data_IF_879358908164
#
_entry.id   IF_879358908164
#
_cell.length_a   1.000
_cell.length_b   1.000
_cell.length_c   1.000
_cell.angle_alpha   90.00
_cell.angle_beta   90.00
_cell.angle_gamma   90.00
#
_symmetry.space_group_name_H-M   'P 1'
#
loop_
_entity.id
_entity.type
_entity.pdbx_description
1 polymer ?
#
# COMPACT_ATOMS: atom_id res chain seq x y z
N UNK A 1 7.70 0.47 -15.18
CA UNK A 1 6.45 0.78 -14.12
C UNK A 1 6.44 -0.20 -13.69
N UNK A 2 6.70 -0.46 -12.27
CA UNK A 2 6.40 -1.54 -11.67
C UNK A 2 4.65 -2.61 -12.06
N UNK A 3 4.74 -3.68 -12.11
CA UNK A 3 3.50 -4.38 -12.11
C UNK A 3 3.13 -5.28 -10.89
N UNK A 4 1.87 -5.29 -10.49
CA UNK A 4 1.27 -5.92 -10.14
C UNK A 4 0.37 -6.45 -10.47
N UNK A 5 -0.03 -8.18 -9.54
CA UNK A 5 -0.97 -9.06 -9.81
C UNK A 5 -1.71 -9.72 -8.70
N UNK A 6 -2.94 -9.26 -9.41
CA UNK A 6 -4.24 -9.59 -7.98
C UNK A 6 -4.69 -11.57 -8.38
N UNK A 7 -4.16 -11.78 -7.05
CA UNK A 7 -3.76 -13.23 -6.94
C UNK A 7 -5.07 -13.56 -5.51
N UNK A 8 -6.20 -14.44 -5.60
CA UNK A 8 -6.42 -14.54 -4.13
C UNK A 8 -7.16 -14.04 -3.55
N UNK A 9 -7.21 -12.34 -4.43
CA UNK A 9 -7.71 -11.39 -3.78
C UNK A 9 -6.32 -10.51 -2.97
N UNK A 10 -5.50 -10.71 -3.21
CA UNK A 10 -4.12 -10.38 -2.70
C UNK A 10 -3.38 -9.53 -3.90
N UNK A 11 -2.78 -8.25 -3.89
CA UNK A 11 -1.98 -7.93 -4.64
C UNK A 11 -0.38 -7.88 -4.42
N UNK A 12 0.02 -8.36 -5.44
CA UNK A 12 1.45 -9.14 -5.16
C UNK A 12 2.21 -8.20 -6.46
N UNK A 13 2.98 -7.99 -6.22
CA UNK A 13 4.50 -7.23 -6.56
C UNK A 13 5.30 -8.48 -7.50
N UNK A 14 5.69 -9.21 -8.32
CA UNK A 14 6.17 -10.64 -8.49
C UNK A 14 7.85 -10.22 -8.78
N UNK A 15 8.02 -8.74 -8.95
CA UNK A 15 9.24 -8.76 -9.77
C UNK A 15 10.18 -8.68 -8.16
N UNK A 16 11.39 -8.71 -7.90
CA UNK A 16 12.08 -8.18 -7.16
C UNK A 16 12.41 -6.74 -7.22
N UNK A 17 13.14 -6.89 -7.98
CA UNK A 17 13.43 -5.70 -8.56
C UNK A 17 12.34 -4.63 -8.74
N UNK A 18 11.57 -4.62 -9.03
CA UNK A 18 9.63 -3.52 -9.10
C UNK A 18 9.49 -3.45 -7.31
N UNK A 19 9.38 -4.40 -6.67
CA UNK A 19 9.14 -4.41 -5.21
C UNK A 19 10.55 -3.46 -4.21
N UNK A 20 11.44 -3.75 -4.71
CA UNK A 20 12.35 -2.86 -4.29
C UNK A 20 12.08 -1.39 -4.46
N UNK A 21 12.04 -1.23 -6.07
CA UNK A 21 11.80 0.13 -6.22
C UNK A 21 10.69 1.03 -5.70
N UNK A 22 9.59 0.20 -5.55
CA UNK A 22 8.53 0.61 -5.08
C UNK A 22 8.72 0.89 -3.41
N UNK A 23 9.19 0.01 -2.73
CA UNK A 23 9.72 0.00 -1.29
C UNK A 23 10.46 1.27 -0.95
N UNK A 24 11.77 1.57 -2.00
CA UNK A 24 12.25 2.48 -1.82
C UNK A 24 11.74 3.86 -1.99
N UNK A 25 10.59 3.99 -2.71
CA UNK A 25 9.79 5.20 -3.27
C UNK A 25 8.94 5.44 -2.03
N UNK A 26 8.53 4.89 -0.94
CA UNK A 26 7.53 5.06 0.22
C UNK A 26 6.97 4.25 1.48
N UNK A 27 8.07 3.24 1.44
CA UNK A 27 7.77 1.87 1.87
C UNK A 27 6.65 1.15 2.14
N UNK A 28 6.20 1.04 0.66
CA UNK A 28 4.70 0.58 0.21
C UNK A 28 5.27 -0.68 0.57
N UNK A 29 3.98 -1.54 0.84
CA UNK A 29 4.03 -2.98 0.83
C UNK A 29 4.89 -3.77 1.75
N UNK A 30 4.48 -5.38 2.35
CA UNK A 30 5.00 -6.20 3.34
C UNK A 30 6.07 -6.85 2.44
N UNK A 31 7.37 -7.47 2.30
CA UNK A 31 8.37 -8.09 1.33
C UNK A 31 7.89 -9.79 2.01
N UNK A 32 7.27 -10.55 1.19
CA UNK A 32 7.09 -11.90 1.53
C UNK A 32 7.65 -12.77 2.53
N UNK A 33 7.77 -13.45 3.39
CA UNK A 33 8.17 -13.71 4.69
C UNK A 33 8.83 -12.83 5.58
N UNK A 34 8.98 -11.23 5.04
CA UNK A 34 10.02 -10.43 6.24
C UNK A 34 8.76 -9.80 6.75
N UNK A 35 9.10 -9.67 7.97
CA UNK A 35 8.09 -8.54 8.62
C UNK A 35 8.86 -7.13 8.61
N UNK A 36 10.00 -6.64 8.38
CA UNK A 36 10.47 -5.59 8.31
C UNK A 36 11.63 -5.13 8.01
N UNK A 37 11.77 -4.36 6.57
CA UNK A 37 13.40 -4.29 6.19
C UNK A 37 13.37 -2.65 6.11
N UNK A 38 14.25 -2.02 6.99
CA UNK A 38 14.74 -0.78 7.27
C UNK A 38 15.65 -0.28 6.03
N UNK A 39 16.30 -1.08 5.51
CA UNK A 39 16.94 -0.75 3.84
C UNK A 39 16.36 -1.31 2.86
N UNK A 40 15.86 -0.13 2.05
CA UNK A 40 14.98 -0.65 0.64
C UNK A 40 15.59 -1.73 0.25
N UNK A 41 17.05 -1.28 -0.39
CA UNK A 41 18.21 -2.26 -0.91
C UNK A 41 17.82 -4.16 -0.46
N UNK A 42 18.05 -4.08 0.88
CA UNK A 42 17.59 -5.58 1.39
C UNK A 42 16.38 -6.06 0.97
N UNK A 43 15.53 -5.63 0.40
CA UNK A 43 14.45 -5.94 -0.27
C UNK A 43 14.60 -7.24 -0.87
N UNK A 44 14.67 -8.83 -0.82
CA UNK A 44 14.87 -9.75 -1.93
C UNK A 44 13.60 -10.70 -2.15
N UNK A 45 12.25 -10.50 -1.59
CA UNK A 45 11.25 -11.23 -2.24
C UNK A 45 10.07 -10.09 -2.62
N UNK A 46 9.54 -10.74 -3.62
CA UNK A 46 7.76 -10.24 -3.91
C UNK A 46 7.27 -9.87 -2.42
N UNK A 47 7.21 -8.01 -3.48
CA UNK A 47 6.12 -7.48 -2.34
C UNK A 47 4.01 -7.89 -2.11
N UNK A 48 3.66 -7.61 -1.09
CA UNK A 48 2.36 -8.21 -0.93
C UNK A 48 1.93 -6.30 -0.77
N UNK A 49 1.01 -6.01 -1.15
CA UNK A 49 0.32 -4.60 -1.45
C UNK A 49 -1.04 -4.54 -0.53
N UNK A 50 -1.06 -3.87 0.72
CA UNK A 50 -2.54 -3.85 0.73
C UNK A 50 -3.54 -2.79 0.15
N UNK A 51 -4.79 -3.07 -0.13
CA UNK A 51 -5.86 -2.86 -0.52
C UNK A 51 -5.98 -1.42 -0.85
N UNK A 52 -5.43 -0.22 0.42
CA UNK A 52 -5.68 0.96 -0.03
C UNK A 52 -3.74 1.62 -0.50
N UNK A 53 -2.52 0.75 -1.10
CA UNK A 53 -1.56 1.10 -1.40
C UNK A 53 -1.56 1.15 -2.50
N UNK A 54 -2.44 -0.30 -2.76
CA UNK A 54 -2.52 -0.93 -4.31
C UNK A 54 -3.46 -0.18 -5.34
N UNK A 55 -4.78 0.85 -4.58
CA UNK A 55 -5.39 1.58 -4.83
C UNK A 55 -4.69 2.82 -5.45
N UNK A 56 -3.86 3.72 -4.34
CA UNK A 56 -3.01 5.13 -4.60
C UNK A 56 -2.11 4.63 -5.40
N UNK A 57 -1.42 3.52 -5.20
CA UNK A 57 -0.24 3.34 -6.57
C UNK A 57 -0.85 3.03 -8.03
N UNK A 58 -1.66 2.59 -8.01
CA UNK A 58 -2.41 2.71 -9.21
C UNK A 58 -2.98 3.94 -9.60
N UNK A 59 -3.68 4.72 -8.67
CA UNK A 59 -4.70 6.00 -9.34
C UNK A 59 -3.50 7.32 -9.89
N UNK A 60 -2.73 7.00 -8.56
CA UNK A 60 -1.40 7.91 -9.54
C UNK A 60 -0.47 7.56 -10.63
N UNK A 61 -0.78 6.41 -10.78
CA UNK A 61 0.38 5.78 -12.01
C UNK A 61 1.12 5.60 -11.33
N UNK A 62 1.90 5.14 -10.79
CA UNK A 62 3.24 4.49 -10.45
C UNK A 62 2.70 2.91 -9.96
N UNK A 63 2.10 2.42 -10.72
CA UNK A 63 1.72 0.81 -10.76
C UNK A 63 0.82 0.60 -11.92
N UNK A 64 0.89 -0.49 -12.57
CA UNK A 64 -0.19 -1.17 -12.72
C UNK A 64 -0.17 -2.41 -12.71
N UNK A 65 -1.80 -3.00 -12.05
CA UNK A 65 -2.04 -3.80 -11.93
C UNK A 65 -3.13 -4.82 -12.84
N UNK A 66 -2.87 -5.87 -13.23
CA UNK A 66 -3.04 -6.97 -13.76
C UNK A 66 -3.92 -8.30 -12.89
N UNK A 67 -5.07 -8.57 -13.56
CA UNK A 67 -5.69 -9.71 -12.87
C UNK A 67 -5.03 -11.54 -13.34
N UNK A 68 -5.41 -12.31 -12.72
CA UNK A 68 -5.18 -13.74 -12.80
C UNK A 68 -4.64 -14.25 -14.38
N UNK A 69 -5.27 -13.42 -15.67
CA UNK A 69 -5.45 -13.95 -16.58
C UNK A 69 -4.34 -12.71 -17.53
N UNK A 70 -3.71 -11.66 -16.31
CA UNK A 70 -3.13 -10.70 -16.96
C UNK A 70 -4.15 -9.80 -17.77
N UNK A 71 -4.46 -9.28 -17.70
CA UNK A 71 -5.79 -8.45 -18.00
C UNK A 71 -5.52 -7.40 -17.53
N UNK A 72 -5.31 -6.24 -17.85
CA UNK A 72 -5.11 -4.65 -16.81
C UNK A 72 -6.42 -4.22 -16.51
N UNK A 73 -5.98 -4.24 -14.80
CA UNK A 73 -7.65 -3.63 -14.16
C UNK A 73 -7.30 -1.90 -13.74
N UNK A 74 -8.63 -1.40 -13.95
CA UNK A 74 -8.72 0.40 -13.54
C UNK A 74 -8.70 0.09 -12.21
N UNK A 75 -9.07 1.91 -11.58
CA UNK A 75 -9.60 1.76 -9.96
C UNK A 75 -10.56 0.84 -10.02
N UNK A 76 -11.72 1.41 -10.32
CA UNK A 76 -12.63 0.88 -9.85
C UNK A 76 -12.96 -0.85 -10.12
N UNK A 77 -12.53 -1.15 -11.01
CA UNK A 77 -12.34 -2.75 -10.90
C UNK A 77 -11.51 -3.16 -9.93
N UNK A 78 -10.54 -2.57 -9.77
CA UNK A 78 -9.77 -3.56 -8.75
C UNK A 78 -10.48 -3.09 -7.09
N UNK A 79 -10.97 -1.82 -7.23
CA UNK A 79 -11.58 -1.54 -6.17
C UNK A 79 -12.73 -2.60 -5.52
N UNK A 80 -13.33 -2.70 -6.60
CA UNK A 80 -14.64 -4.21 -6.72
C UNK A 80 -13.95 -5.44 -6.19
N UNK A 81 -13.26 -6.07 -6.90
CA UNK A 81 -12.56 -7.25 -6.97
C UNK A 81 -11.92 -6.98 -4.91
N UNK A 82 -11.56 -6.12 -4.51
CA UNK A 82 -10.83 -6.19 -3.92
C UNK A 82 -11.91 -6.17 -2.58
N UNK A 83 -12.96 -5.99 -2.94
CA UNK A 83 -14.30 -5.58 -1.61
C UNK A 83 -14.10 -4.51 -1.08
N UNK A 84 -14.08 -3.77 -1.85
CA UNK A 84 -13.59 -1.90 -1.06
C UNK A 84 -14.81 -1.94 -0.73
N UNK A 85 -15.62 -1.14 0.85
CA UNK A 85 -16.72 -1.32 1.03
C UNK A 85 -16.72 0.04 1.02
N UNK A 86 -18.14 0.94 1.14
CA UNK A 86 -18.12 2.18 1.13
C UNK A 86 -17.15 2.71 2.29
N UNK A 87 -17.16 2.43 3.35
CA UNK A 87 -16.38 2.64 4.89
C UNK A 87 -14.88 2.72 4.41
N UNK A 88 -14.28 1.35 3.26
CA UNK A 88 -13.11 1.19 3.61
C UNK A 88 -12.51 2.57 2.21
N UNK A 89 -13.40 3.25 1.38
CA UNK A 89 -13.37 3.53 0.30
C UNK A 89 -13.05 5.29 0.90
N UNK A 90 -13.66 5.48 2.10
CA UNK A 90 -13.76 6.92 2.88
C UNK A 90 -12.25 6.80 3.41
N UNK A 91 -11.73 5.71 4.34
CA UNK A 91 -10.66 5.57 5.12
C UNK A 91 -9.33 5.40 3.72
N UNK A 92 -10.22 5.27 2.06
CA UNK A 92 -9.03 5.47 0.98
C UNK A 92 -9.06 6.40 0.90
N UNK A 93 -10.04 7.90 1.17
CA UNK A 93 -9.73 9.45 1.04
C UNK A 93 -8.88 9.48 2.13
N UNK A 94 -8.54 9.31 3.11
CA UNK A 94 -7.34 9.92 4.57
C UNK A 94 -6.51 9.25 3.89
N UNK A 95 -6.47 8.24 3.55
CA UNK A 95 -5.00 8.00 2.98
C UNK A 95 -4.09 8.24 2.17
N UNK A 96 -5.15 8.39 0.99
CA UNK A 96 -4.76 9.22 -0.24
C UNK A 96 -4.47 10.74 -0.26
N UNK A 97 -5.04 11.39 0.91
CA UNK A 97 -4.68 12.85 0.88
C UNK A 97 -3.14 12.95 2.18
N UNK A 98 -3.03 11.79 3.17
CA UNK A 98 -1.25 11.69 3.85
C UNK A 98 -0.70 11.16 2.96
N UNK A 99 -0.92 10.56 2.03
CA UNK A 99 0.23 10.28 1.19
C UNK A 99 0.78 11.19 -0.05
N UNK A 100 -0.61 12.38 -0.07
CA UNK A 100 0.15 13.68 -1.49
C UNK A 100 0.65 14.66 -0.31
N UNK A 101 0.59 14.66 0.82
CA UNK A 101 1.64 15.39 1.88
C UNK A 101 3.09 15.14 2.15
N UNK A 102 3.23 13.13 1.10
CA UNK A 102 4.94 13.11 1.44
C UNK A 102 5.04 12.10 2.37
N UNK A 103 3.78 11.65 3.33
CA UNK A 103 3.74 11.13 4.39
C UNK A 103 4.16 9.44 3.91
N UNK A 104 5.11 8.61 4.69
CA UNK A 104 4.70 7.09 4.54
C UNK A 104 3.65 7.05 5.74
N UNK A 105 2.22 6.03 5.17
CA UNK A 105 1.59 5.36 5.91
C UNK A 105 0.90 4.23 5.91
N UNK A 106 1.45 3.82 7.03
CA UNK A 106 1.31 2.15 7.67
C UNK A 106 -0.34 1.74 8.35
N UNK A 107 -0.48 0.75 8.50
CA UNK A 107 -1.52 0.23 8.99
C UNK A 107 -1.52 1.02 10.81
N UNK A 108 -1.97 1.01 11.21
CA UNK A 108 -2.00 1.84 12.87
C UNK A 108 -2.72 0.27 13.43
N UNK A 109 -3.21 -0.74 13.09
CA UNK A 109 -3.69 -2.10 14.25
C UNK A 109 -2.68 -1.75 15.29
N UNK A 110 -1.64 -2.18 15.03
CA UNK A 110 -0.94 -2.29 16.65
C UNK A 110 -1.17 -1.29 17.72
N UNK A 111 -1.64 -0.35 17.41
CA UNK A 111 -2.01 1.32 18.23
C UNK A 111 -3.13 1.38 17.88
N UNK A 112 -4.22 0.51 18.05
CA UNK A 112 -5.60 0.38 17.96
C UNK A 112 -6.18 1.81 16.86
N UNK A 113 -5.49 2.18 16.15
CA UNK A 113 -5.74 3.17 15.12
C UNK A 113 -6.23 2.72 13.64
N UNK A 114 -6.44 3.52 12.62
CA UNK A 114 -6.49 3.20 11.22
C UNK A 114 -5.36 3.27 10.87
N UNK A 115 -4.51 4.51 10.78
CA UNK A 115 -2.80 4.19 10.32
C UNK A 115 -1.91 4.91 11.30
N UNK A 116 -1.21 4.96 10.67
CA UNK A 116 0.44 5.95 11.41
C UNK A 116 0.92 5.97 10.15
N UNK A 117 1.49 7.68 10.26
CA UNK A 117 1.90 8.02 9.05
C UNK A 117 3.48 8.66 9.77
N UNK A 118 4.33 8.33 9.17
CA UNK A 118 6.09 8.90 9.05
C UNK A 118 6.17 10.22 8.20
N UNK A 119 7.15 11.27 8.73
CA UNK A 119 7.68 11.84 8.05
C UNK A 119 8.88 11.28 6.59
N UNK A 120 9.81 10.17 7.88
CA UNK A 120 10.65 9.78 6.94
C UNK A 120 10.47 7.81 6.98
N UNK A 121 10.05 7.29 7.66
CA UNK A 121 9.55 6.19 7.57
C UNK A 121 9.79 5.25 8.67
N UNK A 122 9.31 3.92 8.60
CA UNK A 122 9.19 2.97 9.68
C UNK A 122 10.47 2.89 10.28
N UNK A 123 10.70 3.01 11.52
CA UNK A 123 12.05 2.06 12.13
C UNK A 123 13.13 3.70 11.90
N UNK A 124 12.83 4.81 10.90
CA UNK A 124 13.72 5.78 10.94
C UNK A 124 13.17 6.87 11.54
N UNK A 125 12.13 7.11 12.54
CA UNK A 125 12.15 8.12 13.47
C UNK A 125 11.26 7.28 14.15
N UNK A 126 10.76 7.69 15.74
CA UNK A 126 10.56 7.32 17.08
C UNK A 126 9.02 7.58 17.36
N UNK A 127 8.61 8.54 16.54
CA UNK A 127 7.30 8.96 17.10
C UNK A 127 6.14 9.09 15.57
N UNK A 128 5.90 8.09 15.50
CA UNK A 128 4.99 8.31 14.29
C UNK A 128 3.78 9.06 14.55
N UNK A 129 2.50 9.55 13.80
CA UNK A 129 1.44 10.46 13.94
C UNK A 129 0.62 9.12 13.80
N UNK A 130 -0.60 9.08 15.12
CA UNK A 130 -1.30 8.28 15.39
C UNK A 130 -2.67 8.56 14.49
N UNK A 131 -3.41 8.04 13.66
CA UNK A 131 -4.41 8.50 12.74
C UNK A 131 -5.54 7.70 12.90
N UNK A 132 -7.02 8.34 13.27
CA UNK A 132 -8.52 7.39 13.90
C UNK A 132 -8.86 8.02 12.55
N UNK A 133 -9.58 7.37 12.40
CA UNK A 133 -10.51 7.30 10.82
C UNK A 133 -11.89 6.79 11.28
N UNK A 134 -12.55 8.37 11.86
CA UNK A 134 -14.16 7.69 12.11
C UNK A 134 -15.07 7.92 10.61
N UNK A 135 -16.05 6.80 10.52
CA UNK A 135 -16.85 7.38 9.27
C UNK A 135 -17.96 8.40 9.45
N UNK A 136 -18.21 9.17 8.68
CA UNK A 136 -19.39 9.62 8.95
C UNK A 136 -20.90 9.26 9.05
N UNK A 137 -21.65 9.53 10.22
CA UNK A 137 -22.95 8.61 10.40
C UNK A 137 -23.75 8.82 9.38
#
# INVERSE_FOLDING_TARGET
MPRAKLVGGRVVVPSVEDSRRLYASGFYGQPLGVEKVKDPSQVSSPLVLDPLEALYLLETGQLEVEDEDGRPLGLEELARKLNVTKEAWGAYLVYRDLRSRGLVVRSGLKYGASFVAYRKGPGLEHAPFVIHYYPPD
#
